data_IF_829280158087
#
_entry.id   IF_829280158087
#
_cell.length_a   1.000
_cell.length_b   1.000
_cell.length_c   1.000
_cell.angle_alpha   90.00
_cell.angle_beta   90.00
_cell.angle_gamma   90.00
#
_symmetry.space_group_name_H-M   'P 1'
#
loop_
_entity.id
_entity.type
_entity.pdbx_description
1 polymer ?
#
# COMPACT_ATOMS: atom_id res chain seq x y z
N UNK A 1 -7.49 -35.26 19.11
CA UNK A 1 -5.96 -35.83 18.31
C UNK A 1 -6.14 -35.73 17.07
N UNK A 2 -4.29 -35.43 16.77
CA UNK A 2 -3.37 -34.98 15.72
C UNK A 2 -3.72 -36.07 14.36
N UNK A 3 -4.45 -36.92 14.74
CA UNK A 3 -4.03 -38.24 13.70
C UNK A 3 -5.40 -38.25 12.90
N UNK A 4 -5.80 -37.04 12.42
CA UNK A 4 -7.21 -36.52 11.43
C UNK A 4 -7.33 -35.63 11.28
N UNK A 5 -6.37 -34.81 10.44
CA UNK A 5 -6.16 -33.01 10.25
C UNK A 5 -6.51 -33.53 8.71
N UNK A 6 -7.16 -32.71 8.24
CA UNK A 6 -7.81 -32.64 6.73
C UNK A 6 -6.82 -32.26 6.16
N UNK A 7 -5.83 -31.48 6.16
CA UNK A 7 -4.84 -31.09 5.14
C UNK A 7 -3.94 -31.76 5.14
N UNK A 8 -4.09 -33.56 5.58
CA UNK A 8 -2.83 -34.31 5.34
C UNK A 8 -3.79 -35.99 4.71
N UNK A 9 -4.89 -35.42 4.28
CA UNK A 9 -5.97 -35.97 3.41
C UNK A 9 -5.07 -36.69 2.00
N UNK A 10 -4.52 -35.82 1.44
CA UNK A 10 -3.18 -36.08 0.31
C UNK A 10 -2.40 -35.67 0.08
N UNK A 11 -1.25 -36.15 -0.28
CA UNK A 11 0.12 -35.76 -0.11
C UNK A 11 0.34 -36.18 -2.27
N UNK A 12 0.93 -34.88 -2.63
CA UNK A 12 1.79 -35.17 -3.57
C UNK A 12 3.01 -35.09 -3.31
N UNK A 13 3.88 -36.12 -4.30
CA UNK A 13 5.14 -36.24 -4.32
C UNK A 13 5.91 -37.07 -5.60
N UNK A 14 6.45 -36.08 -6.82
CA UNK A 14 6.71 -34.46 -6.73
C UNK A 14 5.08 -33.57 -6.56
N UNK A 15 5.15 -32.46 -6.28
CA UNK A 15 4.27 -31.63 -6.35
C UNK A 15 3.86 -31.03 -7.75
N UNK A 16 2.47 -30.89 -7.58
CA UNK A 16 2.13 -30.55 -8.99
C UNK A 16 1.31 -29.49 -9.34
N UNK A 17 1.84 -27.91 -9.24
CA UNK A 17 1.04 -27.00 -9.03
C UNK A 17 0.22 -26.32 -10.01
N UNK A 18 0.48 -26.89 -11.48
CA UNK A 18 -0.34 -27.37 -12.52
C UNK A 18 -2.02 -27.85 -12.11
N UNK A 19 -1.87 -28.38 -11.63
CA UNK A 19 -2.98 -28.49 -11.00
C UNK A 19 -4.24 -28.12 -10.01
N UNK A 20 -3.89 -26.78 -9.67
CA UNK A 20 -4.55 -25.71 -8.59
C UNK A 20 -4.65 -24.61 -9.94
N UNK A 21 -6.37 -24.30 -9.33
CA UNK A 21 -6.52 -23.33 -10.62
C UNK A 21 -6.42 -21.98 -10.25
N UNK A 22 -4.90 -21.35 -10.28
CA UNK A 22 -4.09 -20.51 -10.40
C UNK A 22 -4.77 -19.17 -10.99
N UNK A 23 -4.60 -18.25 -10.79
CA UNK A 23 -5.73 -17.24 -11.90
C UNK A 23 -3.91 -15.91 -12.42
N UNK A 24 -4.42 -16.09 -13.75
CA UNK A 24 -3.52 -14.74 -14.16
C UNK A 24 -5.02 -13.86 -14.28
N UNK A 25 -4.95 -12.95 -13.80
CA UNK A 25 -5.66 -11.70 -13.37
C UNK A 25 -6.11 -11.00 -14.10
N UNK A 26 -4.25 -9.91 -14.78
CA UNK A 26 -4.64 -8.88 -15.64
C UNK A 26 -4.17 -9.44 -17.11
N UNK A 27 -4.46 -9.02 -18.40
CA UNK A 27 -4.14 -9.19 -19.50
C UNK A 27 -2.31 -9.40 -19.33
N UNK A 28 -1.97 -7.92 -18.59
CA UNK A 28 -0.63 -7.97 -18.81
C UNK A 28 0.42 -8.96 -17.72
N UNK A 29 -0.47 -9.82 -16.96
CA UNK A 29 0.51 -11.05 -16.02
C UNK A 29 1.17 -11.69 -16.59
N UNK A 30 2.71 -11.53 -15.96
CA UNK A 30 3.51 -12.27 -16.72
C UNK A 30 3.48 -13.97 -16.56
N UNK A 31 1.83 -14.83 -15.70
CA UNK A 31 1.57 -15.92 -15.56
C UNK A 31 0.73 -15.74 -14.48
N UNK A 32 0.50 -17.29 -14.02
CA UNK A 32 -0.33 -17.41 -13.22
C UNK A 32 0.01 -17.98 -11.58
N UNK A 33 -0.80 -16.63 -10.77
CA UNK A 33 -0.56 -16.19 -9.54
C UNK A 33 -0.97 -16.99 -8.47
N UNK A 34 -0.45 -17.21 -7.08
CA UNK A 34 -1.21 -17.19 -5.88
C UNK A 34 -1.36 -16.15 -5.04
N UNK A 35 -2.98 -15.38 -5.39
CA UNK A 35 -3.26 -14.01 -4.97
C UNK A 35 -3.88 -13.90 -3.49
N UNK A 36 -4.07 -15.18 -2.70
CA UNK A 36 -4.09 -14.92 -1.13
C UNK A 36 -2.98 -15.73 -0.07
N UNK A 37 -1.80 -15.93 -0.57
CA UNK A 37 -0.92 -16.50 0.05
C UNK A 37 -0.39 -16.58 1.63
N UNK A 38 -0.57 -17.38 2.19
CA UNK A 38 -0.47 -17.26 3.81
C UNK A 38 1.17 -18.61 3.97
N UNK A 39 2.51 -17.17 3.50
CA UNK A 39 3.55 -17.86 3.94
C UNK A 39 4.32 -17.33 5.37
N UNK A 40 4.41 -19.08 5.65
CA UNK A 40 5.34 -19.31 6.52
C UNK A 40 6.48 -19.39 7.13
N UNK A 41 7.63 -18.51 7.68
CA UNK A 41 8.76 -18.98 7.73
C UNK A 41 9.34 -18.78 8.73
N UNK A 42 10.63 -19.22 9.62
CA UNK A 42 11.31 -19.46 10.96
C UNK A 42 12.36 -18.69 10.92
N UNK A 43 13.06 -17.72 11.80
CA UNK A 43 13.76 -17.04 11.88
C UNK A 43 15.04 -18.07 11.73
N UNK A 44 16.22 -18.00 10.97
CA UNK A 44 17.53 -19.14 11.16
C UNK A 44 18.09 -19.26 12.63
N UNK A 45 17.83 -18.43 13.63
CA UNK A 45 18.29 -18.29 15.06
C UNK A 45 17.46 -18.39 16.01
N UNK A 46 16.11 -18.44 15.55
CA UNK A 46 14.88 -19.26 16.36
C UNK A 46 14.61 -18.06 17.25
N UNK A 47 14.93 -16.95 16.57
CA UNK A 47 13.97 -15.70 17.30
C UNK A 47 12.21 -15.31 16.70
N UNK A 48 11.81 -16.87 16.23
CA UNK A 48 10.39 -16.13 15.69
C UNK A 48 9.67 -16.93 14.62
N UNK A 49 8.75 -16.94 14.59
CA UNK A 49 8.27 -17.17 12.96
C UNK A 49 7.09 -15.95 12.38
N UNK A 50 7.15 -15.95 11.10
CA UNK A 50 6.26 -14.76 10.44
C UNK A 50 5.54 -15.49 9.79
N UNK A 51 3.97 -15.32 9.75
CA UNK A 51 2.98 -15.37 8.40
C UNK A 51 2.73 -14.35 7.79
N UNK A 52 3.19 -14.44 6.71
CA UNK A 52 2.96 -12.60 5.69
C UNK A 52 2.46 -13.48 4.46
N UNK A 53 1.49 -12.35 4.15
CA UNK A 53 1.06 -12.32 2.48
C UNK A 53 2.02 -11.63 1.44
N UNK A 54 2.86 -12.94 0.58
CA UNK A 54 3.45 -12.16 -0.84
C UNK A 54 3.21 -12.71 -1.75
N UNK A 55 2.76 -12.26 -3.04
CA UNK A 55 2.46 -12.69 -4.25
C UNK A 55 3.17 -13.87 -4.28
N UNK A 56 2.96 -15.15 -5.25
CA UNK A 56 3.66 -16.05 -5.29
C UNK A 56 3.35 -16.52 -7.54
N UNK A 57 4.64 -16.18 -8.07
CA UNK A 57 4.08 -16.78 -9.59
C UNK A 57 4.53 -17.70 -9.39
N UNK A 58 3.43 -18.94 -10.30
CA UNK A 58 3.89 -19.86 -10.54
C UNK A 58 5.27 -19.99 -11.84
N UNK A 59 6.37 -20.60 -11.79
CA UNK A 59 6.99 -20.61 -12.75
C UNK A 59 6.40 -22.54 -13.85
N UNK A 60 6.47 -23.39 -13.21
CA UNK A 60 6.43 -24.41 -12.80
C UNK A 60 5.45 -25.54 -11.93
N UNK A 61 5.37 -26.74 -12.16
CA UNK A 61 4.97 -27.70 -10.69
C UNK A 61 5.56 -27.83 -9.48
N UNK A 62 6.58 -26.73 -9.31
CA UNK A 62 7.66 -27.63 -8.74
C UNK A 62 8.56 -26.01 -8.26
N UNK A 63 8.78 -24.97 -8.94
CA UNK A 63 9.28 -23.93 -8.55
C UNK A 63 7.85 -22.48 -8.93
N UNK A 64 8.42 -21.34 -8.22
CA UNK A 64 8.13 -20.45 -7.84
C UNK A 64 8.81 -18.84 -7.51
N UNK A 65 8.19 -17.88 -8.20
CA UNK A 65 8.76 -16.72 -7.17
C UNK A 65 8.34 -15.88 -6.33
N UNK A 66 9.02 -15.62 -5.47
CA UNK A 66 8.36 -15.18 -4.15
C UNK A 66 8.35 -14.10 -4.01
N UNK A 67 7.41 -13.03 -3.83
CA UNK A 67 8.00 -11.42 -3.65
C UNK A 67 7.39 -11.32 -2.63
N UNK A 68 8.42 -11.37 -1.88
CA UNK A 68 8.66 -10.61 -0.22
C UNK A 68 9.26 -9.31 -0.10
N UNK A 69 8.90 -8.65 0.07
CA UNK A 69 9.56 -6.94 0.24
C UNK A 69 10.69 -6.91 1.74
N UNK A 70 11.72 -6.39 1.04
CA UNK A 70 12.88 -6.72 1.89
C UNK A 70 12.74 -6.01 3.49
N UNK A 71 11.75 -5.42 3.79
CA UNK A 71 11.18 -4.42 5.37
C UNK A 71 10.28 -5.48 5.60
N UNK A 72 9.93 -6.79 5.04
CA UNK A 72 9.14 -7.61 5.76
C UNK A 72 9.41 -8.59 6.11
N UNK A 73 8.50 -9.32 7.46
CA UNK A 73 9.80 -10.42 8.18
C UNK A 73 9.85 -11.16 7.67
N UNK A 74 9.13 -12.30 6.38
CA UNK A 74 9.84 -13.20 5.11
C UNK A 74 11.49 -12.81 4.58
N UNK A 75 11.03 -11.82 4.12
CA UNK A 75 12.46 -10.89 3.65
C UNK A 75 13.56 -10.93 4.64
N UNK A 76 13.43 -10.43 5.99
CA UNK A 76 14.40 -10.30 6.94
C UNK A 76 14.79 -12.07 7.35
N UNK A 77 13.92 -12.96 7.74
CA UNK A 77 14.51 -14.38 7.56
C UNK A 77 15.16 -14.57 6.55
N UNK A 78 15.13 -14.53 5.09
CA UNK A 78 15.75 -14.92 3.61
C UNK A 78 16.77 -14.21 3.78
N UNK A 79 17.27 -12.75 4.16
CA UNK A 79 18.41 -12.14 4.43
C UNK A 79 19.21 -13.10 5.19
N UNK A 80 18.82 -13.01 6.41
CA UNK A 80 19.69 -13.70 7.47
C UNK A 80 19.92 -15.41 7.34
N UNK A 81 19.04 -16.43 6.58
CA UNK A 81 19.30 -17.28 5.75
C UNK A 81 20.77 -17.23 4.29
N UNK A 82 20.21 -15.97 3.53
CA UNK A 82 21.31 -16.05 2.86
C UNK A 82 22.56 -15.35 3.04
N UNK A 83 22.57 -14.53 4.65
CA UNK A 83 24.21 -14.39 4.63
C UNK A 83 24.95 -15.41 5.24
N UNK A 84 23.91 -16.59 5.17
CA UNK A 84 25.20 -18.08 5.75
C UNK A 84 25.28 -18.63 4.31
N UNK A 85 24.66 -18.57 3.55
CA UNK A 85 24.14 -19.43 2.18
C UNK A 85 23.60 -20.35 2.78
N UNK A 86 22.13 -20.55 3.21
CA UNK A 86 21.47 -21.37 3.58
C UNK A 86 19.90 -21.55 2.89
N UNK A 87 19.81 -22.44 2.85
CA UNK A 87 18.72 -22.19 2.41
C UNK A 87 17.04 -22.05 3.68
N UNK A 88 16.44 -21.04 2.68
CA UNK A 88 15.21 -21.23 4.16
C UNK A 88 14.27 -21.81 4.32
N UNK A 89 13.57 -22.58 4.80
CA UNK A 89 12.65 -23.55 4.80
C UNK A 89 11.34 -22.65 4.36
N UNK A 90 10.26 -23.29 3.93
CA UNK A 90 9.11 -22.19 3.61
C UNK A 90 7.73 -23.01 3.10
N UNK A 91 6.98 -22.61 4.39
CA UNK A 91 5.59 -23.24 3.84
C UNK A 91 4.79 -22.24 3.00
N UNK A 92 4.54 -22.40 2.03
CA UNK A 92 2.89 -21.79 1.68
C UNK A 92 1.69 -22.46 2.19
N UNK A 93 1.17 -21.53 3.06
CA UNK A 93 -0.63 -21.96 3.13
C UNK A 93 -1.40 -21.60 2.19
N UNK A 94 -2.62 -21.99 1.30
CA UNK A 94 -3.49 -21.09 0.89
C UNK A 94 -4.90 -21.67 1.19
N UNK A 95 -5.51 -20.42 1.80
CA UNK A 95 -6.90 -20.98 2.69
C UNK A 95 -6.83 -21.26 3.78
N UNK A 96 -8.01 -21.94 4.10
CA UNK A 96 -8.43 -22.49 6.20
C UNK A 96 -9.16 -21.05 6.67
N UNK A 97 -8.62 -21.39 7.82
CA UNK A 97 -8.99 -20.46 8.62
C UNK A 97 -9.19 -18.95 8.25
N UNK A 98 -10.13 -17.89 8.35
CA UNK A 98 -10.36 -16.62 7.34
C UNK A 98 -9.11 -15.58 8.38
N UNK A 99 -9.43 -16.41 9.65
CA UNK A 99 -8.59 -15.54 10.78
C UNK A 99 -7.02 -15.59 10.41
N UNK A 100 -6.08 -16.46 9.45
CA UNK A 100 -5.08 -16.51 8.93
C UNK A 100 -5.01 -15.40 8.25
N UNK A 101 -5.73 -15.20 7.52
CA UNK A 101 -5.49 -14.08 6.27
C UNK A 101 -5.23 -12.49 6.79
N UNK A 102 -6.52 -12.62 7.96
CA UNK A 102 -6.47 -11.28 8.43
C UNK A 102 -5.09 -10.84 9.31
N UNK A 103 -4.80 -12.04 9.70
CA UNK A 103 -3.58 -12.02 10.70
C UNK A 103 -2.13 -11.61 9.81
N UNK A 104 -2.21 -12.80 8.49
CA UNK A 104 -1.44 -12.41 8.10
C UNK A 104 -0.87 -11.11 6.85
N UNK A 105 -1.88 -10.18 7.33
CA UNK A 105 -1.64 -9.28 6.88
C UNK A 105 -2.09 -7.90 8.28
N UNK A 106 -1.75 -8.15 9.05
CA UNK A 106 -2.36 -7.16 10.03
C UNK A 106 -1.01 -6.28 10.59
N UNK A 107 -0.87 -5.15 10.60
CA UNK A 107 0.28 -4.44 11.05
C UNK A 107 1.16 -4.70 12.59
N UNK A 108 0.91 -6.01 12.93
CA UNK A 108 1.59 -6.41 13.97
C UNK A 108 2.79 -5.46 14.30
N UNK A 109 3.05 -5.35 15.92
CA UNK A 109 4.77 -4.79 16.78
C UNK A 109 5.61 -6.20 16.33
N UNK A 110 6.30 -6.46 15.80
CA UNK A 110 7.51 -7.45 15.60
C UNK A 110 7.74 -8.77 16.54
N UNK A 111 7.41 -8.56 17.70
CA UNK A 111 7.22 -9.35 18.62
C UNK A 111 6.08 -9.91 19.12
N UNK A 112 4.99 -9.79 18.43
CA UNK A 112 3.57 -10.46 18.29
C UNK A 112 3.58 -11.17 17.39
N UNK A 113 3.49 -12.44 17.17
CA UNK A 113 3.68 -13.48 16.11
C UNK A 113 1.97 -13.45 15.63
N UNK A 114 1.96 -13.56 14.34
CA UNK A 114 0.63 -13.99 13.56
C UNK A 114 -0.21 -15.06 14.01
N UNK A 115 0.61 -15.89 14.37
CA UNK A 115 -0.39 -17.21 14.59
C UNK A 115 -0.77 -17.01 15.96
N UNK A 116 -0.50 -16.30 17.02
CA UNK A 116 -1.18 -15.93 18.12
C UNK A 116 -2.46 -14.97 18.08
N UNK A 117 -2.18 -13.97 16.84
CA UNK A 117 -3.40 -13.17 16.67
C UNK A 117 -4.30 -14.31 15.86
N UNK A 118 -4.37 -14.90 14.98
CA UNK A 118 -4.97 -15.71 14.40
C UNK A 118 -5.78 -16.83 15.34
N UNK A 119 -5.53 -17.08 16.31
CA UNK A 119 -5.58 -17.80 17.34
C UNK A 119 -6.46 -16.92 18.62
N UNK A 120 -6.30 -15.75 18.79
CA UNK A 120 -7.21 -14.70 19.35
C UNK A 120 -8.69 -14.33 18.06
N UNK A 121 -8.02 -13.96 17.26
CA UNK A 121 -9.60 -13.77 16.37
C UNK A 121 -10.17 -15.03 16.41
N UNK A 122 -9.46 -16.50 16.54
CA UNK A 122 -10.82 -17.70 16.16
C UNK A 122 -11.27 -17.50 17.93
N UNK A 123 -11.27 -17.25 18.83
CA UNK A 123 -11.30 -17.40 20.25
C UNK A 123 -10.82 -18.81 20.82
N UNK A 124 -10.03 -19.38 19.83
CA UNK A 124 -9.47 -20.93 20.29
C UNK A 124 -8.24 -21.00 20.16
N UNK A 125 -7.03 -21.93 20.37
CA UNK A 125 -6.06 -22.18 19.59
C UNK A 125 -5.76 -23.07 18.41
N UNK A 126 -5.27 -22.28 17.61
CA UNK A 126 -5.50 -22.51 15.99
C UNK A 126 -4.56 -23.83 16.42
N UNK A 127 -5.63 -24.73 15.26
CA UNK A 127 -5.60 -26.13 15.08
C UNK A 127 -4.09 -26.39 14.10
N UNK A 128 -3.14 -27.34 14.61
CA UNK A 128 -1.80 -27.64 14.02
C UNK A 128 -1.86 -28.83 14.07
N UNK A 129 -1.02 -29.29 13.27
CA UNK A 129 -0.73 -30.62 13.57
C UNK A 129 0.65 -31.22 12.85
N UNK A 130 1.75 -31.99 13.22
CA UNK A 130 3.07 -32.30 12.69
C UNK A 130 2.97 -32.62 11.13
N UNK A 131 3.53 -32.46 10.34
CA UNK A 131 3.92 -33.12 9.25
C UNK A 131 4.57 -34.75 9.37
N UNK A 132 3.82 -35.62 8.75
CA UNK A 132 4.55 -36.91 8.29
C UNK A 132 6.26 -37.11 8.24
N UNK A 133 6.30 -35.93 7.27
CA UNK A 133 8.03 -35.71 6.65
C UNK A 133 8.58 -34.72 7.30
N UNK A 134 8.16 -34.27 8.56
CA UNK A 134 8.98 -33.57 9.22
C UNK A 134 9.63 -31.99 8.55
N UNK A 135 9.66 -30.85 9.29
CA UNK A 135 9.65 -29.62 9.14
C UNK A 135 8.89 -28.76 9.79
N UNK A 136 8.44 -27.60 9.34
CA UNK A 136 7.44 -27.25 9.83
C UNK A 136 6.08 -27.71 10.15
N UNK A 137 4.97 -27.52 11.18
CA UNK A 137 3.85 -27.58 11.78
C UNK A 137 2.45 -27.21 10.27
N UNK A 138 1.67 -27.78 10.28
CA UNK A 138 0.64 -27.56 9.08
C UNK A 138 -0.69 -27.02 9.91
N UNK A 139 -1.13 -25.98 9.31
CA UNK A 139 -2.43 -25.68 9.99
C UNK A 139 -3.51 -26.67 9.21
N UNK A 140 -4.42 -27.36 10.21
CA UNK A 140 -4.68 -28.45 10.16
C UNK A 140 -6.06 -28.11 9.31
N UNK A 141 -6.74 -27.54 9.01
CA UNK A 141 -7.95 -27.13 8.65
C UNK A 141 -7.10 -25.78 7.25
N UNK A 142 -6.01 -25.99 6.95
CA UNK A 142 -5.83 -24.96 5.50
C UNK A 142 -6.17 -25.62 4.38
N UNK A 143 -6.50 -25.41 3.46
CA UNK A 143 -6.89 -25.88 1.73
C UNK A 143 -6.16 -26.51 1.31
N UNK A 144 -4.77 -26.03 1.37
CA UNK A 144 -3.39 -26.50 0.36
C UNK A 144 -2.39 -26.03 1.06
N UNK A 145 -1.20 -26.83 1.51
CA UNK A 145 0.01 -26.34 2.08
C UNK A 145 1.37 -26.63 1.48
N UNK A 146 2.11 -25.98 0.24
CA UNK A 146 3.22 -26.56 -0.12
C UNK A 146 4.38 -26.38 0.34
N UNK A 147 4.86 -27.37 0.65
CA UNK A 147 6.51 -27.31 1.53
C UNK A 147 7.50 -27.30 0.64
N UNK A 148 8.79 -27.20 1.24
CA UNK A 148 10.18 -27.00 0.25
C UNK A 148 11.16 -26.18 1.12
N UNK A 149 11.68 -25.43 0.59
CA UNK A 149 12.57 -24.55 0.63
C UNK A 149 13.06 -23.30 -0.07
N UNK A 150 13.63 -22.15 -0.32
CA UNK A 150 14.46 -21.28 -0.84
C UNK A 150 15.56 -20.90 -0.29
N UNK A 151 16.65 -21.82 -2.10
CA UNK A 151 17.70 -21.45 -2.00
C UNK A 151 18.28 -19.56 -1.63
N UNK A 152 19.63 -19.87 -1.25
CA UNK A 152 20.43 -18.90 -1.52
C UNK A 152 20.92 -17.83 -2.97
N UNK A 153 20.69 -16.65 -3.07
CA UNK A 153 21.42 -16.20 -4.40
C UNK A 153 20.70 -17.07 -5.49
N UNK A 154 19.41 -17.78 -5.49
CA UNK A 154 18.63 -18.37 -6.35
C UNK A 154 17.51 -17.05 -6.87
N UNK A 155 17.73 -16.71 -7.96
CA UNK A 155 16.58 -15.37 -8.35
C UNK A 155 16.51 -15.48 -9.52
N UNK A 156 14.63 -15.68 -10.41
CA UNK A 156 14.55 -15.51 -11.26
C UNK A 156 13.59 -14.30 -11.69
N UNK A 157 13.38 -13.80 -12.97
CA UNK A 157 12.27 -12.80 -13.31
C UNK A 157 10.87 -13.45 -12.84
N UNK A 158 10.13 -12.88 -12.08
CA UNK A 158 8.62 -12.48 -11.39
C UNK A 158 8.01 -10.93 -12.24
N UNK A 159 6.75 -11.21 -12.52
CA UNK A 159 5.82 -10.39 -13.21
C UNK A 159 6.17 -10.28 -14.55
N UNK A 160 5.19 -9.24 -14.90
CA UNK A 160 4.90 -7.96 -14.38
C UNK A 160 3.31 -8.66 -13.63
N UNK A 161 2.94 -8.02 -12.73
CA UNK A 161 1.54 -7.89 -12.12
C UNK A 161 0.97 -6.59 -11.50
N UNK A 162 -0.67 -6.93 -11.41
CA UNK A 162 -1.66 -5.82 -11.45
C UNK A 162 -1.50 -5.31 -10.19
N UNK A 163 -1.14 -4.43 -9.08
CA UNK A 163 -0.69 -4.15 -7.96
C UNK A 163 -2.20 -3.53 -7.32
N UNK A 164 -1.76 -3.32 -6.28
CA UNK A 164 -2.96 -2.75 -5.34
C UNK A 164 -2.67 -0.83 -5.93
N UNK A 165 -1.46 -0.69 -6.16
CA UNK A 165 -1.64 1.10 -6.49
C UNK A 165 -1.83 1.13 -7.76
N UNK A 166 -2.66 0.29 -8.05
CA UNK A 166 -3.46 0.41 -9.73
C UNK A 166 -3.08 0.58 -10.53
N UNK A 167 -0.96 0.17 -10.84
CA UNK A 167 -0.10 -0.26 -11.83
C UNK A 167 0.12 -1.28 -11.96
N UNK A 168 1.13 -1.65 -13.17
CA UNK A 168 1.43 -3.20 -13.66
C UNK A 168 2.79 -2.61 -12.62
N UNK A 169 2.81 -3.51 -11.88
CA UNK A 169 4.57 -3.70 -11.14
C UNK A 169 5.18 -4.09 -12.47
N UNK A 170 6.15 -3.94 -12.64
CA UNK A 170 7.41 -3.93 -13.51
C UNK A 170 7.94 -5.40 -13.39
N UNK A 171 9.20 -6.21 -14.06
CA UNK A 171 9.72 -7.26 -13.99
C UNK A 171 10.64 -6.96 -13.26
N UNK A 172 11.19 -8.01 -11.91
CA UNK A 172 11.83 -8.20 -11.43
C UNK A 172 12.80 -9.58 -10.63
N UNK A 173 13.75 -9.62 -10.83
CA UNK A 173 14.35 -11.01 -10.01
C UNK A 173 14.37 -10.91 -8.71
N UNK A 174 13.04 -11.96 -8.49
CA UNK A 174 12.77 -12.54 -6.77
C UNK A 174 13.69 -14.09 -6.59
N UNK A 175 13.69 -14.48 -5.52
CA UNK A 175 14.02 -15.48 -4.51
C UNK A 175 13.25 -17.04 -5.29
N UNK A 176 13.58 -18.15 -5.42
CA UNK A 176 12.56 -19.44 -5.94
C UNK A 176 12.43 -20.03 -4.85
N UNK A 177 11.23 -20.36 -4.56
CA UNK A 177 10.63 -21.22 -3.66
C UNK A 177 10.77 -22.86 -4.90
N UNK A 178 11.77 -23.58 -4.00
CA UNK A 178 11.25 -25.06 -4.78
C UNK A 178 10.83 -25.65 -3.96
N UNK A 179 9.50 -26.34 -4.23
CA UNK A 179 8.93 -27.33 -3.63
C UNK A 179 9.04 -28.39 -3.70
N UNK A 180 8.79 -29.14 -2.59
CA UNK A 180 9.04 -31.03 -2.86
C UNK A 180 7.33 -31.18 -2.62
N UNK A 181 6.85 -30.71 -1.50
CA UNK A 181 5.58 -31.70 -1.08
C UNK A 181 4.40 -30.91 -1.60
N UNK A 182 3.15 -31.13 -2.27
CA UNK A 182 1.88 -30.57 -1.64
C UNK A 182 0.72 -31.06 -1.51
N UNK A 183 0.44 -30.64 0.08
CA UNK A 183 -0.58 -31.68 0.72
C UNK A 183 -1.74 -30.60 0.34
N UNK A 184 -2.90 -31.23 0.36
CA UNK A 184 -4.52 -30.22 0.29
C UNK A 184 -5.55 -31.47 0.57
N UNK A 185 -6.80 -30.94 1.38
CA UNK A 185 -8.25 -31.98 1.63
C UNK A 185 -8.41 -32.40 0.91
N UNK A 186 -9.66 -33.42 0.83
CA UNK A 186 -10.00 -33.21 -0.16
C UNK A 186 -10.99 -32.40 -0.86
N UNK A 187 -11.32 -32.36 -2.30
CA UNK A 187 -12.47 -31.38 -2.44
C UNK A 187 -12.25 -29.69 -2.00
N UNK A 188 -10.83 -29.83 -2.06
CA UNK A 188 -9.98 -28.23 -1.38
C UNK A 188 -10.46 -27.08 -2.50
N UNK A 189 -10.72 -25.90 -1.62
CA UNK A 189 -11.19 -24.59 -2.38
C UNK A 189 -10.37 -24.15 -2.02
N UNK A 190 -9.92 -23.24 -3.16
CA UNK A 190 -9.14 -22.72 -3.87
C UNK A 190 -9.70 -20.78 -3.14
N UNK A 191 -9.37 -20.26 -2.70
CA UNK A 191 -9.69 -19.03 -2.26
C UNK A 191 -8.44 -18.01 -3.33
N UNK A 192 -9.37 -17.12 -3.74
CA UNK A 192 -8.17 -16.55 -4.76
C UNK A 192 -9.07 -14.66 -4.78
N UNK A 193 -8.17 -13.99 -5.01
CA UNK A 193 -8.27 -12.35 -5.53
C UNK A 193 -7.88 -11.96 -6.54
N UNK A 194 -8.52 -11.10 -6.80
CA UNK A 194 -7.76 -9.88 -7.82
C UNK A 194 -7.63 -8.55 -7.43
N UNK A 195 -6.48 -8.21 -7.53
CA UNK A 195 -5.78 -7.10 -6.69
C UNK A 195 -5.60 -6.32 -7.73
N UNK A 196 -6.06 -4.90 -7.80
CA UNK A 196 -5.41 -4.15 -8.79
C UNK A 196 -5.96 -2.17 -8.57
N UNK A 197 -6.44 -1.79 -9.16
CA UNK A 197 -6.69 0.07 -8.89
C UNK A 197 -7.89 -0.44 -7.72
N UNK A 198 -7.45 0.70 -6.30
CA UNK A 198 -8.47 0.59 -5.43
C UNK A 198 -10.05 0.64 -6.17
N UNK A 199 -11.11 0.21 -5.61
CA UNK A 199 -11.19 -0.94 -4.27
C UNK A 199 -11.44 -1.58 -4.72
N UNK A 200 -10.26 -2.99 -4.44
CA UNK A 200 -10.55 -3.96 -4.40
C UNK A 200 -10.49 -5.47 -2.81
N UNK A 201 -10.49 -6.18 -2.50
CA UNK A 201 -10.83 -6.91 -1.61
C UNK A 201 -10.04 -6.47 -0.52
N UNK A 202 -8.60 -6.87 -0.64
CA UNK A 202 -7.66 -5.86 0.18
C UNK A 202 -7.31 -4.38 0.39
N UNK A 203 -8.26 -3.73 0.17
CA UNK A 203 -8.79 -2.26 0.81
C UNK A 203 -9.85 -2.89 1.57
N UNK A 204 -10.72 -3.18 1.54
CA UNK A 204 -11.70 -3.65 2.66
C UNK A 204 -10.89 -4.34 3.59
N UNK A 205 -10.58 -5.37 3.72
CA UNK A 205 -9.84 -6.35 4.50
C UNK A 205 -8.45 -4.52 5.46
N UNK A 206 -7.85 -4.30 4.58
CA UNK A 206 -6.92 -3.27 5.14
C UNK A 206 -7.95 -2.68 5.95
N UNK A 207 -9.32 -1.78 5.74
CA UNK A 207 -9.87 -0.91 6.21
C UNK A 207 -10.30 -1.71 7.56
N UNK A 208 -11.09 -2.84 7.86
CA UNK A 208 -11.71 -3.51 8.65
C UNK A 208 -10.08 -3.99 9.49
N UNK A 209 -9.41 -4.04 9.25
CA UNK A 209 -7.97 -4.31 10.36
C UNK A 209 -7.95 -3.10 10.86
N UNK A 210 -7.69 -1.71 10.40
CA UNK A 210 -7.03 -0.46 11.20
C UNK A 210 -8.23 0.00 11.99
N UNK A 211 -9.85 -0.52 11.46
CA UNK A 211 -10.81 -0.30 12.59
C UNK A 211 -10.68 -1.16 14.07
N UNK A 212 -10.36 -2.41 13.77
CA UNK A 212 -10.22 -3.43 14.47
C UNK A 212 -9.19 -3.21 15.81
N UNK A 213 -8.01 -2.50 14.75
CA UNK A 213 -6.65 -2.27 15.96
C UNK A 213 -6.49 -1.19 16.22
N UNK A 214 -7.33 -0.14 15.73
CA UNK A 214 -7.46 1.53 16.19
C UNK A 214 -6.93 2.09 17.76
N UNK A 215 -7.87 0.77 18.55
CA UNK A 215 -7.91 1.36 20.29
C UNK A 215 -6.44 0.73 20.41
N UNK A 216 -5.42 0.34 19.79
CA UNK A 216 -4.04 -0.10 20.31
C UNK A 216 -3.45 1.30 19.54
N UNK A 217 -3.62 2.03 19.02
CA UNK A 217 -2.27 3.17 18.80
C UNK A 217 -2.48 4.20 19.81
N UNK A 218 -2.99 4.44 20.44
CA UNK A 218 -2.98 5.53 21.84
C UNK A 218 -1.90 4.69 22.88
N UNK A 219 -2.11 3.48 22.69
CA UNK A 219 -1.37 2.74 23.81
C UNK A 219 -0.07 2.32 23.10
N UNK A 220 0.38 2.38 22.09
CA UNK A 220 1.52 2.15 21.27
C UNK A 220 2.14 3.34 21.17
N UNK A 221 1.72 3.98 20.49
CA UNK A 221 1.98 5.28 19.77
C UNK A 221 1.07 6.27 20.99
N UNK A 222 2.15 7.07 22.05
CA UNK A 222 1.59 8.00 23.16
C UNK A 222 1.79 9.21 22.28
N UNK A 223 0.39 10.05 22.48
CA UNK A 223 0.71 11.65 21.64
C UNK A 223 -0.22 11.16 20.90
N UNK A 224 -0.53 9.98 20.01
CA UNK A 224 -1.04 9.78 18.85
C UNK A 224 -2.84 9.46 19.25
N UNK A 225 -3.54 10.30 19.01
CA UNK A 225 -5.25 10.01 19.67
C UNK A 225 -6.10 9.07 18.43
N UNK A 226 -5.96 9.37 17.16
CA UNK A 226 -6.72 9.05 15.95
C UNK A 226 -5.46 8.95 14.80
N UNK A 227 -5.35 7.48 14.17
CA UNK A 227 -4.47 7.10 13.22
C UNK A 227 -5.84 6.50 11.67
N UNK A 228 -5.18 7.45 10.66
CA UNK A 228 -5.74 6.90 9.62
C UNK A 228 -5.15 6.35 8.36
N UNK A 229 -4.71 5.15 7.77
CA UNK A 229 -3.93 5.13 6.30
C UNK A 229 -5.08 4.81 5.12
N UNK A 230 -5.32 5.56 4.11
CA UNK A 230 -6.30 5.55 3.00
C UNK A 230 -5.76 4.76 2.43
N UNK A 231 -6.57 3.93 2.06
CA UNK A 231 -6.57 2.71 1.28
C UNK A 231 -7.16 3.08 -0.03
N UNK A 232 -7.27 4.07 -0.52
CA UNK A 232 -7.59 4.73 -1.68
C UNK A 232 -6.14 4.85 -2.57
N UNK A 233 -5.26 5.13 -1.84
CA UNK A 233 -3.92 5.49 -1.96
C UNK A 233 -3.04 4.03 -1.89
N UNK A 234 -3.72 2.71 -1.68
CA UNK A 234 -2.67 1.41 -1.03
C UNK A 234 -1.55 1.32 0.06
N UNK A 235 -2.84 2.22 0.76
CA UNK A 235 -2.74 2.83 2.58
C UNK A 235 -1.04 3.28 2.28
N UNK A 236 -0.28 2.94 1.65
CA UNK A 236 1.34 3.47 2.00
C UNK A 236 1.19 4.90 1.54
N UNK A 237 0.73 5.44 0.59
CA UNK A 237 0.83 6.35 -0.24
C UNK A 237 0.71 7.86 1.04
N UNK A 238 -0.37 7.54 1.59
CA UNK A 238 -1.58 8.89 2.67
C UNK A 238 -2.06 8.02 4.05
N UNK A 239 -1.51 8.74 4.81
CA UNK A 239 -1.81 8.57 6.23
C UNK A 239 -2.39 10.38 7.17
N UNK A 240 -3.19 10.18 7.87
CA UNK A 240 -3.45 11.11 8.67
C UNK A 240 -3.39 10.44 9.90
N UNK A 241 -2.99 11.27 10.91
CA UNK A 241 -3.73 11.62 12.09
C UNK A 241 -3.53 12.44 13.32
N UNK A 242 -4.40 12.77 14.40
CA UNK A 242 -4.92 13.28 15.22
C UNK A 242 -4.00 13.21 16.33
N UNK A 243 -3.27 14.50 17.01
CA UNK A 243 -1.96 14.05 17.99
C UNK A 243 -2.24 15.15 18.71
N UNK A 244 -2.00 14.78 19.79
CA UNK A 244 -1.21 15.80 20.95
C UNK A 244 -1.00 17.00 20.77
N UNK A 245 -0.90 18.06 21.34
CA UNK A 245 -0.32 19.25 20.96
C UNK A 245 -0.55 20.46 22.13
N UNK A 246 0.45 20.21 22.96
CA UNK A 246 0.06 20.92 24.77
C UNK A 246 1.22 21.98 24.67
N UNK A 247 1.94 21.95 24.30
CA UNK A 247 3.33 22.81 23.73
C UNK A 247 3.82 23.15 22.51
N UNK A 248 4.20 24.23 21.83
CA UNK A 248 4.16 24.32 20.39
C UNK A 248 5.15 23.69 20.24
N UNK A 249 4.65 23.14 18.94
CA UNK A 249 5.76 21.75 17.93
C UNK A 249 5.47 20.28 18.56
N UNK A 250 4.60 20.08 20.07
CA UNK A 250 4.99 19.07 20.15
C UNK A 250 4.59 17.55 18.76
N UNK A 251 3.13 18.17 18.41
CA UNK A 251 2.98 17.25 17.64
C UNK A 251 4.10 17.02 16.50
N UNK A 252 5.28 17.53 15.96
CA UNK A 252 6.40 16.96 15.35
C UNK A 252 6.84 15.36 16.14
N UNK A 253 7.31 15.70 16.91
CA UNK A 253 7.32 14.41 17.70
C UNK A 253 6.57 13.32 17.55
N UNK A 254 5.43 13.37 17.39
CA UNK A 254 4.27 12.35 17.37
C UNK A 254 4.33 11.81 15.67
N UNK A 255 4.53 12.86 14.65
CA UNK A 255 4.59 12.73 13.63
C UNK A 255 6.06 11.39 13.03
N UNK A 256 7.13 11.94 13.73
CA UNK A 256 8.25 10.83 13.70
C UNK A 256 8.04 9.32 14.20
N UNK A 257 6.96 9.47 15.38
CA UNK A 257 6.96 8.44 15.92
C UNK A 257 6.06 7.68 15.10
N UNK A 258 5.17 7.95 14.37
CA UNK A 258 4.54 7.60 13.53
C UNK A 258 5.40 6.93 12.04
N UNK A 259 6.33 7.79 11.65
CA UNK A 259 6.94 7.52 10.27
C UNK A 259 8.07 6.52 10.84
N UNK A 260 8.31 5.64 12.13
CA UNK A 260 9.50 4.87 12.47
C UNK A 260 8.74 4.05 13.02
N UNK A 261 7.38 3.64 12.55
CA UNK A 261 6.54 2.30 13.37
C UNK A 261 6.43 1.53 12.35
N UNK A 262 7.27 0.50 12.67
CA UNK A 262 6.52 -0.92 11.69
C UNK A 262 5.88 -0.37 10.36
N UNK A 263 4.87 -0.80 10.00
CA UNK A 263 4.98 -0.92 8.42
C UNK A 263 4.15 0.86 8.02
N UNK A 264 4.10 1.50 9.18
CA UNK A 264 3.37 3.01 8.66
C UNK A 264 4.43 4.00 8.45
N UNK A 265 6.37 3.35 8.63
CA UNK A 265 7.14 4.22 8.39
C UNK A 265 7.26 3.83 6.70
N UNK A 266 6.47 2.82 5.77
CA UNK A 266 6.22 3.78 4.71
C UNK A 266 4.99 4.40 4.08
N UNK A 267 4.49 5.27 4.77
CA UNK A 267 4.11 6.34 4.66
C UNK A 267 4.32 6.95 4.25
N UNK A 268 4.22 7.44 2.65
CA UNK A 268 4.72 8.42 1.99
C UNK A 268 4.49 10.48 2.24
N UNK A 269 3.25 10.18 2.70
CA UNK A 269 2.82 11.62 3.00
C UNK A 269 1.77 11.54 4.10
N UNK A 270 2.45 12.22 5.20
CA UNK A 270 1.46 12.34 6.46
C UNK A 270 0.88 13.38 7.00
N UNK A 271 -0.31 13.68 7.29
CA UNK A 271 -0.91 14.72 7.07
C UNK A 271 -1.03 14.91 9.25
N UNK A 272 -1.03 15.70 10.04
CA UNK A 272 -0.91 16.17 11.23
C UNK A 272 -1.47 17.24 11.40
N UNK A 273 -3.14 16.84 12.94
CA UNK A 273 -3.58 17.80 13.39
C UNK A 273 -4.04 17.55 14.70
N UNK A 274 -3.77 19.07 15.71
CA UNK A 274 -4.55 18.86 16.99
C UNK A 274 -5.95 19.24 16.76
N UNK A 275 -7.08 19.40 15.87
CA UNK A 275 -7.74 19.84 16.18
C UNK A 275 -8.93 18.83 16.24
N UNK A 276 -9.56 19.26 16.78
CA UNK A 276 -11.10 18.16 17.50
C UNK A 276 -12.14 17.97 16.07
N UNK A 277 -11.43 17.31 14.99
CA UNK A 277 -11.82 16.44 14.26
C UNK A 277 -12.03 14.83 14.04
N UNK A 278 -12.85 14.29 13.08
CA UNK A 278 -11.86 13.07 12.55
C UNK A 278 -11.05 12.79 11.63
N UNK A 279 -10.50 12.20 11.57
CA UNK A 279 -9.52 12.11 10.29
C UNK A 279 -9.73 10.87 9.22
N UNK A 280 -10.54 10.49 10.10
CA UNK A 280 -10.99 9.34 8.55
C UNK A 280 -12.37 10.53 7.79
N UNK A 281 -12.06 11.23 7.53
CA UNK A 281 -13.30 12.32 7.53
C UNK A 281 -12.29 13.14 6.26
N UNK A 282 -11.69 13.07 5.43
CA UNK A 282 -10.61 13.75 4.23
C UNK A 282 -10.87 14.80 4.28
N UNK A 283 -12.09 15.38 3.38
CA UNK A 283 -12.55 16.42 2.75
C UNK A 283 -12.76 17.81 4.20
N UNK A 284 -12.87 17.81 5.38
CA UNK A 284 -12.86 17.91 6.69
C UNK A 284 -11.41 18.19 6.88
N UNK A 285 -10.53 17.44 7.07
CA UNK A 285 -9.51 16.88 7.70
C UNK A 285 -8.56 17.79 6.57
N UNK A 286 -8.51 18.37 5.38
CA UNK A 286 -7.85 18.45 4.08
C UNK A 286 -8.26 20.18 3.89
N UNK A 287 -9.11 20.76 4.11
CA UNK A 287 -10.04 22.15 5.01
C UNK A 287 -8.91 22.43 6.15
N UNK A 288 -9.30 21.94 6.53
CA UNK A 288 -8.90 22.29 8.07
C UNK A 288 -7.35 22.54 8.49
N UNK A 289 -6.91 21.42 7.92
CA UNK A 289 -5.22 21.65 7.91
C UNK A 289 -5.28 23.20 7.02
N UNK A 290 -5.57 23.13 5.90
CA UNK A 290 -4.90 24.51 4.87
C UNK A 290 -5.51 25.74 5.52
N UNK A 291 -7.06 25.48 6.40
CA UNK A 291 -6.65 27.04 6.82
C UNK A 291 -5.68 27.56 8.16
N UNK A 292 -4.81 26.09 8.14
CA UNK A 292 -3.98 26.36 9.85
C UNK A 292 -2.72 25.99 9.55
N UNK A 293 -2.29 25.59 8.50
CA UNK A 293 -1.27 25.54 7.67
C UNK A 293 -0.09 26.82 7.89
N UNK A 294 1.12 26.55 8.70
CA UNK A 294 1.81 28.00 8.06
C UNK A 294 2.88 27.13 7.14
N UNK A 295 3.27 27.31 5.71
CA UNK A 295 4.04 27.06 4.87
C UNK A 295 5.43 27.39 4.76
N UNK A 296 6.00 28.06 5.91
CA UNK A 296 7.12 28.55 6.24
C UNK A 296 7.47 27.32 7.21
N UNK A 297 6.75 26.81 7.87
CA UNK A 297 7.59 26.04 9.11
C UNK A 297 6.75 24.77 9.04
N UNK A 298 5.40 24.59 9.00
CA UNK A 298 4.57 22.66 8.73
C UNK A 298 4.60 22.05 7.84
N UNK A 299 5.41 22.26 7.32
CA UNK A 299 5.85 21.25 5.77
C UNK A 299 7.45 20.92 6.35
N UNK A 300 7.68 19.36 6.27
CA UNK A 300 8.55 18.74 6.43
C UNK A 300 8.83 17.76 5.44
N UNK A 301 10.32 17.79 4.74
CA UNK A 301 10.07 17.09 3.47
C UNK A 301 11.40 16.31 3.67
N UNK A 302 11.56 14.77 3.32
CA UNK A 302 12.87 14.02 3.97
C UNK A 302 12.84 13.56 2.88
N UNK A 303 13.82 13.91 2.26
CA UNK A 303 14.20 13.79 0.66
C UNK A 303 14.96 12.68 0.54
N UNK A 304 15.87 11.84 1.02
CA UNK A 304 16.51 10.99 0.47
C UNK A 304 16.35 9.56 1.89
N UNK A 305 15.31 9.16 1.73
CA UNK A 305 14.54 7.83 2.55
C UNK A 305 14.34 6.40 1.84
N UNK A 306 14.00 5.45 2.61
CA UNK A 306 13.68 4.29 1.96
C UNK A 306 12.11 4.34 1.78
N UNK A 307 11.60 4.29 0.54
CA UNK A 307 10.27 4.00 0.28
C UNK A 307 10.23 2.84 0.20
N UNK A 308 8.67 2.47 -0.21
CA UNK A 308 7.89 1.22 -0.71
C UNK A 308 8.60 0.51 -1.91
N UNK A 309 9.01 0.04 -2.52
CA UNK A 309 9.38 -0.85 -3.48
C UNK A 309 8.18 -0.51 -4.52
N UNK A 310 7.24 -0.42 -4.64
CA UNK A 310 6.08 -0.30 -5.36
C UNK A 310 5.56 1.29 -5.76
N UNK A 311 6.23 1.72 -4.71
CA UNK A 311 5.68 3.23 -4.95
C UNK A 311 6.93 4.20 -6.22
N UNK A 312 6.40 4.43 -7.43
CA UNK A 312 7.40 4.60 -8.83
C UNK A 312 7.33 6.17 -8.59
N UNK A 313 7.01 6.73 -7.67
CA UNK A 313 7.47 8.46 -7.69
C UNK A 313 8.98 8.30 -7.37
N UNK A 314 9.19 7.50 -6.51
CA UNK A 314 11.16 8.16 -6.34
C UNK A 314 11.67 8.09 -7.37
N UNK A 315 13.27 8.69 -7.15
CA UNK A 315 14.31 8.09 -8.32
C UNK A 315 14.68 6.75 -9.07
N UNK A 316 14.49 6.06 -7.92
CA UNK A 316 14.73 4.54 -7.74
C UNK A 316 13.56 3.40 -7.05
N UNK A 317 13.87 2.66 -7.53
CA UNK A 317 13.38 1.45 -6.89
C UNK A 317 13.83 1.14 -5.06
N UNK A 318 12.92 1.10 -4.32
CA UNK A 318 12.86 1.44 -2.85
C UNK A 318 13.91 2.72 -2.20
N UNK A 319 13.91 3.48 -2.94
CA UNK A 319 14.31 5.09 -3.17
C UNK A 319 13.39 6.23 -3.08
N UNK A 320 13.52 7.12 -2.21
CA UNK A 320 12.83 8.85 -2.65
C UNK A 320 12.49 9.32 -1.21
N UNK A 321 11.40 10.12 -1.24
CA UNK A 321 11.05 11.02 0.10
C UNK A 321 9.19 10.79 0.50
N UNK A 322 10.09 11.62 1.39
CA UNK A 322 8.19 11.54 2.45
C UNK A 322 8.01 12.80 2.77
N UNK A 323 6.92 13.23 2.87
CA UNK A 323 6.79 14.56 3.76
C UNK A 323 5.35 14.52 4.74
N UNK A 324 5.75 15.41 6.16
CA UNK A 324 5.27 15.26 7.30
C UNK A 324 4.42 17.08 7.07
N UNK A 325 2.86 17.15 6.86
CA UNK A 325 2.78 17.88 6.54
C UNK A 325 1.61 18.68 8.18
N UNK A 326 1.85 19.65 8.60
CA UNK A 326 1.01 19.99 9.97
C UNK A 326 0.29 21.47 9.48
N UNK A 327 -1.47 21.40 10.08
CA UNK A 327 -1.93 21.48 10.32
C UNK A 327 -2.26 22.55 11.56
N UNK A 328 -1.70 23.08 12.60
CA UNK A 328 -1.88 22.70 14.06
C UNK A 328 -2.40 24.11 14.63
N UNK A 329 -3.45 24.16 15.33
CA UNK A 329 -4.02 25.13 16.28
C UNK A 329 -4.89 25.35 16.42
N UNK A 330 -5.52 26.17 17.31
CA UNK A 330 -7.35 26.51 17.40
C UNK A 330 -7.93 26.59 16.26
N UNK A 331 -7.44 28.34 16.34
CA UNK A 331 -7.94 29.15 15.30
C UNK A 331 -7.43 29.00 13.83
N UNK A 332 -8.62 28.98 12.68
CA UNK A 332 -8.12 29.22 11.42
C UNK A 332 -7.02 30.52 10.96
N UNK A 333 -6.49 30.19 10.11
CA UNK A 333 -5.71 31.46 10.06
C UNK A 333 -5.75 32.44 8.80
N UNK A 334 -6.85 31.58 7.95
CA UNK A 334 -7.02 32.36 6.85
C UNK A 334 -8.59 31.71 6.36
N UNK A 335 -9.37 32.13 5.43
CA UNK A 335 -10.19 31.69 4.45
C UNK A 335 -10.05 31.38 3.57
N UNK A 336 -10.62 30.19 2.65
CA UNK A 336 -9.69 29.37 1.34
C UNK A 336 -11.19 30.04 0.73
N UNK A 337 -10.47 30.10 -0.58
CA UNK A 337 -11.30 30.16 -2.09
C UNK A 337 -11.82 29.10 -2.21
N UNK A 338 -13.16 29.77 -3.09
CA UNK A 338 -14.15 28.84 -3.35
C UNK A 338 -14.51 28.94 -4.73
N UNK A 339 -14.18 29.56 -5.56
CA UNK A 339 -14.56 30.15 -6.93
C UNK A 339 -12.80 30.58 -7.34
N UNK A 340 -13.21 30.35 -8.68
CA UNK A 340 -11.93 30.57 -9.46
C UNK A 340 -12.08 31.29 -10.64
N UNK A 341 -12.21 32.45 -10.83
CA UNK A 341 -12.14 33.56 -12.20
C UNK A 341 -10.71 33.83 -12.90
N UNK A 342 -9.99 32.86 -13.51
CA UNK A 342 -8.80 33.70 -13.90
C UNK A 342 -7.93 33.17 -15.02
N UNK A 343 -7.33 33.49 -16.08
CA UNK A 343 -7.05 32.75 -16.89
C UNK A 343 -5.58 31.85 -16.49
N UNK A 344 -5.42 30.97 -17.23
CA UNK A 344 -3.87 29.70 -16.72
C UNK A 344 -2.95 29.89 -17.88
N UNK A 345 -1.98 29.97 -17.16
CA UNK A 345 -1.00 30.01 -18.66
C UNK A 345 -1.18 29.05 -19.40
N UNK A 346 -0.42 29.34 -20.74
CA UNK A 346 -0.31 28.33 -21.98
C UNK A 346 0.25 26.83 -21.32
N UNK A 347 -0.51 26.00 -21.96
CA UNK A 347 -0.32 24.46 -21.79
C UNK A 347 -1.07 23.67 -20.16
N UNK A 348 -1.52 24.99 -19.89
CA UNK A 348 -2.86 24.63 -18.59
C UNK A 348 -4.58 24.35 -19.91
N UNK A 349 -5.35 23.51 -19.37
CA UNK A 349 -6.71 23.62 -19.75
C UNK A 349 -7.63 23.65 -18.87
N UNK A 350 -8.28 23.02 -18.21
CA UNK A 350 -9.77 23.40 -17.39
C UNK A 350 -9.08 23.95 -16.29
N UNK A 351 -9.43 24.39 -14.96
CA UNK A 351 -9.35 24.33 -13.96
C UNK A 351 -11.03 23.59 -12.83
N UNK A 352 -10.84 23.01 -12.02
CA UNK A 352 -11.61 22.25 -11.67
C UNK A 352 -11.04 22.82 -9.75
N UNK A 353 -12.56 23.32 -8.60
CA UNK A 353 -12.21 23.36 -7.71
C UNK A 353 -12.51 22.18 -6.92
N UNK A 354 -12.15 21.51 -6.70
CA UNK A 354 -12.36 20.04 -5.44
C UNK A 354 -12.86 19.81 -4.10
N UNK A 355 -11.93 20.82 -3.59
CA UNK A 355 -11.86 21.26 -2.24
C UNK A 355 -11.69 22.89 -1.82
N UNK A 356 -12.21 23.72 -0.65
CA UNK A 356 -11.85 24.96 -0.61
C UNK A 356 -10.28 24.97 -0.41
N UNK A 357 -10.06 26.14 -1.42
CA UNK A 357 -8.41 26.25 -1.33
C UNK A 357 -7.51 25.57 -2.32
N UNK A 358 -8.03 24.35 -2.56
CA UNK A 358 -7.55 23.37 -3.75
C UNK A 358 -8.15 23.12 -5.01
N UNK A 359 -7.41 24.21 -5.95
CA UNK A 359 -7.58 23.88 -7.17
C UNK A 359 -6.91 22.82 -8.18
N UNK A 360 -7.70 21.82 -8.82
CA UNK A 360 -7.30 20.73 -9.46
C UNK A 360 -6.94 21.79 -11.02
N UNK A 361 -6.25 21.53 -11.71
CA UNK A 361 -5.51 22.44 -12.55
C UNK A 361 -5.39 21.48 -14.11
N UNK A 362 -5.81 21.30 -15.02
CA UNK A 362 -5.24 20.26 -16.27
C UNK A 362 -3.93 20.91 -16.67
N UNK A 363 -3.12 19.95 -17.09
CA UNK A 363 -2.09 19.96 -17.88
C UNK A 363 -1.40 19.49 -19.16
N UNK A 364 -0.96 20.01 -19.95
CA UNK A 364 -0.01 19.15 -20.94
C UNK A 364 0.54 18.17 -20.32
N UNK A 365 0.62 16.76 -21.10
CA UNK A 365 1.78 15.92 -20.38
C UNK A 365 2.74 16.11 -19.93
N UNK A 366 3.55 15.75 -18.94
CA UNK A 366 4.97 15.78 -17.78
C UNK A 366 6.06 15.97 -19.63
N UNK A 367 6.07 14.97 -19.78
CA UNK A 367 7.25 15.04 -20.74
C UNK A 367 7.43 16.13 -21.89
N UNK A 368 6.61 16.81 -22.17
CA UNK A 368 6.00 17.92 -23.32
C UNK A 368 6.48 19.54 -22.44
N UNK A 369 5.69 19.55 -21.19
CA UNK A 369 5.84 20.56 -20.94
C UNK A 369 6.76 20.57 -18.61
N UNK A 370 8.14 20.59 -18.65
CA UNK A 370 8.58 20.34 -17.29
C UNK A 370 8.52 21.28 -16.77
N UNK A 371 8.57 22.54 -17.47
CA UNK A 371 8.34 23.56 -16.63
C UNK A 371 7.15 24.15 -15.80
N UNK A 372 5.87 23.76 -16.90
CA UNK A 372 4.68 24.19 -16.42
C UNK A 372 4.31 24.58 -14.55
N UNK A 373 4.64 23.38 -13.70
CA UNK A 373 4.34 23.75 -12.16
C UNK A 373 5.09 24.79 -12.00
N UNK A 374 6.77 25.17 -12.54
CA UNK A 374 7.13 26.66 -11.96
C UNK A 374 5.65 27.65 -12.63
N UNK A 375 5.69 27.87 -13.81
CA UNK A 375 4.86 28.59 -14.33
C UNK A 375 3.21 29.12 -13.37
N UNK A 376 2.45 28.01 -13.63
CA UNK A 376 1.75 27.67 -12.36
C UNK A 376 2.12 28.57 -11.55
N UNK A 377 2.88 28.15 -10.83
CA UNK A 377 2.98 28.72 -9.19
C UNK A 377 2.99 29.99 -9.25
N UNK A 378 3.59 30.97 -10.46
CA UNK A 378 3.75 32.90 -10.64
C UNK A 378 2.67 33.12 -11.19
N UNK A 379 1.42 32.52 -11.57
CA UNK A 379 0.15 33.00 -12.01
C UNK A 379 -0.39 33.53 -11.21
N UNK A 380 -0.27 34.89 -11.34
CA UNK A 380 -1.32 35.77 -10.32
C UNK A 380 -2.47 35.25 -10.62
N UNK A 381 -3.62 34.32 -11.53
CA UNK A 381 -4.25 34.19 -10.69
C UNK A 381 -4.60 33.04 -9.69
N UNK A 382 -3.81 32.57 -9.49
CA UNK A 382 -3.55 31.58 -8.31
C UNK A 382 -2.84 32.19 -6.88
N UNK A 383 -2.57 33.28 -6.87
CA UNK A 383 -2.34 34.41 -5.98
C UNK A 383 -2.75 33.95 -4.32
N UNK A 384 -3.94 33.76 -4.98
CA UNK A 384 -5.00 33.60 -3.02
C UNK A 384 -4.94 31.89 -3.21
N UNK A 385 -4.43 31.71 -3.70
CA UNK A 385 -5.06 29.68 -3.55
C UNK A 385 -3.26 29.44 -2.65
N UNK A 386 -3.77 28.12 -1.78
CA UNK A 386 -2.99 27.93 -0.53
C UNK A 386 -2.56 26.43 -1.81
N UNK A 387 -3.80 25.76 -2.09
CA UNK A 387 -3.10 23.97 -2.73
C UNK A 387 -3.22 24.52 -4.50
N UNK A 388 -2.64 23.89 -5.47
CA UNK A 388 -2.82 23.41 -6.88
C UNK A 388 -2.31 22.61 -6.96
N UNK A 389 -3.53 21.15 -7.76
CA UNK A 389 -2.78 20.04 -7.81
C UNK A 389 -2.25 19.93 -9.38
N UNK A 390 -1.89 19.91 -9.93
CA UNK A 390 -1.56 19.86 -11.86
C UNK A 390 -1.60 18.15 -12.15
N UNK A 391 -2.64 17.90 -12.72
CA UNK A 391 -3.08 16.64 -13.45
C UNK A 391 -3.03 16.49 -14.72
N UNK A 392 -3.03 15.74 -15.50
CA UNK A 392 -2.98 15.02 -17.00
C UNK A 392 -4.65 15.43 -17.68
N UNK A 393 -5.80 15.19 -16.56
CA UNK A 393 -6.97 15.49 -16.49
C UNK A 393 -7.32 15.17 -15.52
N UNK A 394 -8.30 16.96 -15.22
CA UNK A 394 -8.73 17.48 -13.84
C UNK A 394 -10.44 16.71 -13.63
N UNK A 395 -11.14 16.81 -15.03
CA UNK A 395 -12.05 15.86 -14.78
C UNK A 395 -12.16 14.60 -13.83
N UNK A 396 -10.99 13.62 -14.39
CA UNK A 396 -10.96 12.14 -14.08
C UNK A 396 -10.49 12.63 -13.02
N UNK A 397 -9.92 13.34 -12.13
CA UNK A 397 -9.19 13.67 -11.14
C UNK A 397 -10.18 14.43 -9.60
N UNK A 398 -11.00 15.13 -10.43
CA UNK A 398 -12.23 15.36 -9.47
C UNK A 398 -13.30 14.87 -9.50
N UNK A 399 -13.79 13.66 -10.08
CA UNK A 399 -15.14 12.90 -10.30
C UNK A 399 -15.38 12.54 -9.34
N UNK A 400 -14.69 11.83 -8.15
CA UNK A 400 -14.79 11.69 -6.41
C UNK A 400 -13.72 11.64 -5.52
N UNK A 401 -14.02 11.22 -4.39
CA UNK A 401 -12.63 11.10 -3.78
C UNK A 401 -11.38 10.40 -3.39
N UNK A 402 -12.21 9.25 -4.20
CA UNK A 402 -11.21 8.10 -4.39
C UNK A 402 -10.61 8.36 -5.25
N UNK A 403 -10.88 9.29 -6.89
CA UNK A 403 -10.33 9.62 -7.70
C UNK A 403 -9.26 10.53 -7.46
N UNK A 404 -9.70 11.39 -6.65
CA UNK A 404 -8.54 12.71 -6.00
C UNK A 404 -7.76 11.81 -5.25
N UNK A 405 -7.71 11.33 -4.22
CA UNK A 405 -7.08 10.22 -3.27
C UNK A 405 -5.83 10.11 -3.66
N UNK A 406 -6.23 9.05 -5.09
CA UNK A 406 -5.39 7.81 -5.48
C UNK A 406 -4.90 9.06 -6.95
N UNK A 407 -5.04 9.69 -7.42
CA UNK A 407 -4.32 11.01 -8.43
C UNK A 407 -3.38 11.63 -7.53
N UNK A 408 -3.41 12.03 -6.57
CA UNK A 408 -3.01 13.21 -6.21
C UNK A 408 -1.38 11.99 -5.54
N UNK A 409 -1.92 11.53 -4.61
CA UNK A 409 -0.69 11.07 -3.16
C UNK A 409 -0.41 9.36 -4.35
N UNK A 410 -0.31 9.00 -5.52
CA UNK A 410 0.03 8.30 -5.87
C UNK A 410 1.17 8.59 -7.33
N UNK A 411 0.91 9.92 -7.59
CA UNK A 411 1.61 10.18 -8.48
C UNK A 411 2.84 11.48 -8.36
N UNK A 412 2.59 12.32 -6.90
CA UNK A 412 4.02 13.22 -6.90
C UNK A 412 4.88 12.40 -5.33
N UNK A 413 6.28 12.62 -6.08
CA UNK A 413 7.14 12.85 -4.87
C UNK A 413 7.53 14.38 -4.48
N UNK A 414 7.12 13.97 -2.86
CA UNK A 414 7.25 15.57 -1.61
C UNK A 414 8.48 16.01 -2.13
N UNK A 415 9.49 15.22 -2.71
CA UNK A 415 10.89 16.05 -2.29
C UNK A 415 11.00 16.58 -4.46
N UNK A 416 10.56 16.06 -4.97
CA UNK A 416 10.72 16.70 -7.02
C UNK A 416 9.86 17.16 -7.23
N UNK A 417 8.37 16.94 -6.54
CA UNK A 417 7.14 17.24 -7.50
C UNK A 417 6.63 18.55 -6.78
N UNK A 418 6.69 19.27 -5.54
CA UNK A 418 6.17 19.93 -4.74
C UNK A 418 7.02 21.56 -5.53
N UNK A 419 6.09 22.49 -5.98
CA UNK A 419 7.07 23.54 -6.41
C UNK A 419 6.09 24.71 -5.54
N UNK A 420 6.24 26.31 -5.81
CA UNK A 420 6.02 27.01 -4.89
C UNK A 420 6.51 28.51 -5.52
N UNK A 421 5.16 29.49 -5.30
CA UNK A 421 5.76 30.98 -6.06
C UNK A 421 7.02 30.96 -5.56
N UNK A 422 7.34 31.09 -4.17
CA UNK A 422 9.34 30.95 -3.77
C UNK A 422 9.43 29.56 -2.96
N UNK A 423 10.48 29.54 -2.69
CA UNK A 423 11.46 29.13 -1.97
C UNK A 423 12.76 29.24 -1.12
N UNK A 424 12.71 29.43 0.22
CA UNK A 424 13.38 30.25 0.53
C UNK A 424 14.19 29.21 1.84
N UNK A 425 15.65 29.03 2.01
CA UNK A 425 15.93 28.35 3.16
C UNK A 425 16.17 29.30 4.54
N UNK A 426 15.52 28.82 5.32
CA UNK A 426 15.80 29.89 6.67
C UNK A 426 16.33 28.98 7.97
N UNK A 427 16.57 28.82 8.11
CA UNK A 427 17.84 27.90 9.07
C UNK A 427 17.54 26.57 8.94
N UNK A 428 18.19 26.49 7.79
CA UNK A 428 17.93 24.91 7.08
C UNK A 428 16.73 24.20 6.54
N UNK A 429 15.55 24.96 7.09
CA UNK A 429 14.43 24.52 6.22
C UNK A 429 13.63 25.48 5.22
N UNK A 430 13.33 24.72 4.50
CA UNK A 430 12.93 25.40 2.95
C UNK A 430 10.89 25.64 3.58
N UNK A 431 11.36 26.82 3.51
CA UNK A 431 10.26 28.07 3.41
C UNK A 431 9.15 28.07 2.25
N UNK A 432 8.53 27.29 2.14
CA UNK A 432 7.23 27.97 0.64
C UNK A 432 6.57 28.78 1.20
N UNK A 433 5.81 30.33 -0.11
CA UNK A 433 5.05 30.73 -0.47
C UNK A 433 4.38 30.61 -1.32
N UNK A 434 2.77 30.46 -0.72
CA UNK A 434 1.84 29.87 -2.06
C UNK A 434 1.56 30.36 -3.10
N UNK A 435 1.30 30.18 -4.30
CA UNK A 435 0.51 29.03 -3.98
C UNK A 435 1.43 27.50 -4.29
N UNK A 436 0.84 26.73 -3.29
CA UNK A 436 1.54 25.35 -3.54
C UNK A 436 1.35 24.66 -4.42
N UNK A 437 2.24 23.88 -5.35
CA UNK A 437 2.19 23.32 -6.70
C UNK A 437 2.27 21.73 -6.22
N UNK A 438 1.66 20.98 -6.55
CA UNK A 438 1.54 19.22 -6.29
C UNK A 438 1.76 18.48 -8.15
N UNK A 439 3.07 18.75 -8.57
CA UNK A 439 2.61 18.00 -9.88
C UNK A 439 1.83 16.14 -9.61
N UNK A 440 1.27 16.37 -10.17
CA UNK A 440 0.72 15.46 -9.71
C UNK A 440 0.27 14.28 -11.46
N UNK A 441 0.80 15.01 -12.36
CA UNK A 441 1.06 14.42 -14.00
C UNK A 441 1.77 13.00 -14.01
N UNK A 442 1.03 12.06 -14.77
CA UNK A 442 1.78 10.86 -14.98
C UNK A 442 3.32 11.06 -15.31
N UNK A 443 4.29 11.02 -14.69
CA UNK A 443 5.72 10.56 -15.36
C UNK A 443 5.97 9.44 -16.57
N UNK A 444 7.64 9.52 -17.69
CA UNK A 444 7.58 8.48 -18.77
C UNK A 444 7.80 7.49 -17.83
N UNK A 445 8.44 7.40 -16.53
CA UNK A 445 8.94 6.22 -15.85
C UNK A 445 7.74 5.38 -15.28
N UNK A 446 6.68 6.07 -14.59
CA UNK A 446 5.69 5.20 -14.43
C UNK A 446 5.24 4.10 -14.98
N UNK A 447 5.01 3.03 -14.43
CA UNK A 447 4.25 2.09 -15.08
C UNK A 447 2.68 1.89 -15.78
N UNK A 448 2.89 1.63 -16.69
CA UNK A 448 1.31 1.44 -17.05
C UNK A 448 0.26 1.25 -16.10
N UNK A 449 -0.70 2.56 -16.16
CA UNK A 449 -2.14 2.00 -15.12
C UNK A 449 -2.70 0.60 -15.74
N UNK A 450 -3.29 0.54 -14.66
CA UNK A 450 -3.97 -0.98 -14.74
C UNK A 450 -4.95 -1.20 -15.62
N UNK A 451 -5.59 -1.14 -16.55
CA UNK A 451 -7.09 -0.95 -17.47
C UNK A 451 -7.48 -2.79 -17.58
N UNK A 452 -8.91 -2.88 -17.39
CA UNK A 452 -9.80 -4.21 -17.76
C UNK A 452 -9.25 -3.82 -19.19
N UNK A 453 -9.10 -5.23 -19.82
CA UNK A 453 -9.16 -5.27 -21.55
C UNK A 453 -10.62 -5.37 -21.62
N UNK A 454 -10.63 -4.83 -23.25
CA UNK A 454 -12.28 -4.34 -23.94
C UNK A 454 -12.47 -6.20 -24.02
N UNK A 455 -12.13 -6.99 -23.84
CA UNK A 455 -12.68 -8.52 -24.38
C UNK A 455 -12.82 -9.15 -23.39
N UNK A 456 -11.98 -8.86 -22.17
CA UNK A 456 -12.49 -9.26 -20.95
C UNK A 456 -13.70 -8.66 -20.12
N UNK A 457 -13.94 -7.31 -20.39
CA UNK A 457 -15.18 -6.54 -19.74
C UNK A 457 -16.07 -6.35 -20.75
N UNK A 458 -16.25 -7.23 -21.73
CA UNK A 458 -17.47 -7.61 -22.02
C UNK A 458 -17.67 -8.82 -21.90
N UNK A 459 -17.29 -9.85 -22.01
CA UNK A 459 -17.37 -10.65 -21.38
C UNK A 459 -18.31 -10.91 -19.93
N UNK A 460 -17.49 -10.13 -19.10
CA UNK A 460 -18.32 -9.58 -17.77
C UNK A 460 -19.34 -9.73 -17.81
N UNK A 461 -19.59 -8.49 -18.54
CA UNK A 461 -20.91 -7.51 -18.65
C UNK A 461 -22.18 -8.27 -19.56
N UNK A 462 -21.75 -9.22 -20.21
CA UNK A 462 -22.50 -10.28 -20.56
C UNK A 462 -23.17 -11.14 -19.74
N UNK A 463 -22.31 -11.77 -19.20
CA UNK A 463 -22.46 -13.15 -17.88
C UNK A 463 -22.83 -12.25 -16.45
N UNK A 464 -22.87 -11.20 -16.15
CA UNK A 464 -22.92 -10.83 -15.02
C UNK A 464 -24.60 -10.62 -14.52
N UNK A 465 -25.10 -10.90 -15.40
CA UNK A 465 -27.09 -10.59 -14.73
C UNK A 465 -27.03 -12.02 -14.60
N UNK A 466 -26.50 -13.42 -15.60
CA UNK A 466 -26.68 -14.37 -15.18
C UNK A 466 -25.82 -14.98 -14.36
N UNK A 467 -24.59 -14.77 -13.77
CA UNK A 467 -24.33 -15.13 -12.94
C UNK A 467 -24.49 -14.50 -11.41
N UNK A 468 -24.99 -13.81 -10.93
CA UNK A 468 -25.36 -12.20 -10.27
C UNK A 468 -26.90 -12.35 -10.01
N UNK A 469 -27.36 -12.71 -8.75
CA UNK A 469 -28.89 -12.69 -8.43
C UNK A 469 -29.12 -11.53 -8.29
N UNK A 470 -30.24 -11.29 -8.97
CA UNK A 470 -30.94 -10.08 -8.95
C UNK A 470 -31.00 -9.02 -8.13
N UNK A 471 -30.59 -9.33 -6.39
CA UNK A 471 -30.64 -8.39 -5.37
C UNK A 471 -29.19 -7.95 -5.28
N UNK A 472 -28.40 -8.42 -6.16
CA UNK A 472 -26.84 -8.13 -5.63
C UNK A 472 -26.54 -7.44 -6.84
N UNK A 473 -27.34 -6.92 -8.37
CA UNK A 473 -27.26 -6.01 -9.37
C UNK A 473 -27.56 -4.80 -8.59
#
# INVERSE_FOLDING_TARGET
PAAKAPILEVCQTPARLGELPLLTSWATDGGAFVTLPLVYTEHPDGRGHNLGMYRIQRYDDRTTGIHWQIHKGGGYHYHAAESRNESLPMTLFIGGPPALMLAAIAPLPENIPELMLASLLLGEKLPITRDPAGGHALVAHAEFAAKGFVPPHMRRPEGPFGDHYGYNSLTHDYPVFHIERLYHRRDAIYPATVVGRPRQEDFYIGDYLQDLLSPLFPLVMNGVRQLKTFGETGFHCLAAAKVTNRYPREAFASGLRILGEGQLSLTKFLILTDGEIEVTDFKKLWVHVLERINWQTDLFVFANVSQDTLDYTGPSVNNGSKAMMMGLGKEPRRILPESFHGDLPQGCGRAEIFLPGTLVVQGEGFAAQQDLPARLAHCPALADWQVVVLVDDARAATENLQEFLWTVFTRFEPAADIHAAATELRRFHPTLTPPIIFDCRLKPWYPEVLEVDEKTRRMVDEKISEILPSRYR
#
